data_IF_626612947392
#
_entry.id   IF_626612947392
#
_cell.length_a   1.000
_cell.length_b   1.000
_cell.length_c   1.000
_cell.angle_alpha   90.00
_cell.angle_beta   90.00
_cell.angle_gamma   90.00
#
_symmetry.space_group_name_H-M   'P 1'
#
loop_
_entity.id
_entity.type
_entity.pdbx_description
1 polymer ?
#
# COMPACT_ATOMS: atom_id res chain seq x y z
N UNK A 1 40.04 -44.13 22.11
CA UNK A 1 38.67 -43.22 21.72
C UNK A 1 38.86 -42.41 20.94
N UNK A 2 38.92 -42.27 19.72
CA UNK A 2 38.91 -41.56 18.45
C UNK A 2 37.24 -40.11 19.13
N UNK A 3 38.00 -38.66 19.25
CA UNK A 3 36.78 -37.78 18.93
C UNK A 3 36.23 -37.48 17.86
N UNK A 4 35.11 -37.50 17.43
CA UNK A 4 34.19 -37.39 16.31
C UNK A 4 34.20 -36.06 16.35
N UNK A 5 34.96 -35.17 15.38
CA UNK A 5 34.97 -34.17 14.84
C UNK A 5 34.09 -33.81 14.17
N UNK A 6 33.16 -33.07 14.32
CA UNK A 6 31.31 -32.42 14.23
C UNK A 6 32.38 -31.05 13.08
N UNK A 7 32.24 -31.45 11.92
CA UNK A 7 32.78 -29.76 11.36
C UNK A 7 31.55 -29.24 11.13
N UNK A 8 30.88 -28.22 11.90
CA UNK A 8 29.97 -27.75 11.30
C UNK A 8 30.58 -26.58 10.15
N UNK A 9 29.62 -26.76 9.16
CA UNK A 9 30.06 -25.41 8.15
C UNK A 9 30.18 -24.08 8.53
N UNK A 10 31.08 -23.41 8.27
CA UNK A 10 31.39 -22.06 9.20
C UNK A 10 30.50 -20.68 8.80
N UNK A 11 29.97 -20.76 9.90
CA UNK A 11 28.73 -19.92 9.59
C UNK A 11 29.10 -18.53 9.47
N UNK A 12 30.37 -18.00 9.31
CA UNK A 12 31.42 -16.45 9.29
C UNK A 12 32.22 -16.83 8.56
N UNK A 13 32.48 -15.72 7.93
CA UNK A 13 33.25 -15.26 6.84
C UNK A 13 35.11 -15.01 7.75
N UNK A 14 34.85 -14.53 8.64
CA UNK A 14 35.66 -13.83 9.78
C UNK A 14 36.34 -15.29 10.55
N UNK A 15 37.79 -14.99 11.07
CA UNK A 15 38.44 -16.31 11.30
C UNK A 15 38.41 -16.08 12.56
N UNK A 16 37.89 -15.09 13.11
CA UNK A 16 37.69 -14.66 15.21
C UNK A 16 36.46 -14.35 15.36
N UNK A 17 35.93 -15.39 15.91
CA UNK A 17 33.90 -14.55 17.11
C UNK A 17 34.69 -14.54 18.25
N UNK A 18 33.32 -13.63 18.72
CA UNK A 18 33.18 -13.72 19.83
C UNK A 18 31.25 -13.37 20.64
N UNK A 19 31.39 -14.40 21.35
CA UNK A 19 29.97 -14.55 22.11
C UNK A 19 29.76 -13.50 22.94
N UNK A 20 28.72 -12.87 21.89
CA UNK A 20 28.10 -11.37 22.87
C UNK A 20 26.81 -12.04 23.62
N UNK A 21 26.27 -11.47 24.85
CA UNK A 21 24.83 -11.48 25.29
C UNK A 21 24.36 -10.28 25.06
N UNK A 22 22.90 -10.40 24.24
CA UNK A 22 21.80 -9.42 23.92
C UNK A 22 20.87 -9.79 24.26
N UNK A 23 20.06 -9.04 24.94
CA UNK A 23 18.39 -9.22 24.74
C UNK A 23 17.81 -10.26 23.52
N UNK A 24 16.56 -11.13 23.96
CA UNK A 24 16.43 -12.11 23.21
C UNK A 24 15.62 -11.76 21.74
N UNK A 25 15.15 -10.35 22.17
CA UNK A 25 13.99 -9.77 21.45
C UNK A 25 14.97 -9.13 19.93
N UNK A 26 16.44 -8.50 20.77
CA UNK A 26 17.53 -8.16 19.49
C UNK A 26 18.25 -8.83 18.92
N UNK A 27 18.59 -10.34 19.35
CA UNK A 27 19.36 -11.31 18.82
C UNK A 27 19.19 -11.85 17.73
N UNK A 28 17.83 -11.64 16.95
CA UNK A 28 17.85 -12.10 15.59
C UNK A 28 18.25 -10.82 14.24
N UNK A 29 18.17 -9.86 14.89
CA UNK A 29 18.02 -8.36 13.93
C UNK A 29 20.12 -8.51 14.32
N UNK A 30 20.23 -8.37 15.15
CA UNK A 30 21.72 -7.93 15.69
C UNK A 30 22.45 -9.16 14.69
N UNK A 31 22.05 -10.83 14.72
CA UNK A 31 22.82 -11.71 13.87
C UNK A 31 22.50 -12.06 12.64
N UNK A 32 22.03 -10.89 12.13
CA UNK A 32 21.39 -10.80 10.27
C UNK A 32 22.24 -9.42 10.32
N UNK A 33 22.70 -8.62 11.00
CA UNK A 33 23.21 -7.58 10.70
C UNK A 33 24.57 -7.78 10.61
N UNK A 34 24.93 -8.53 11.36
CA UNK A 34 26.41 -9.18 12.09
C UNK A 34 26.45 -10.27 10.83
N UNK A 35 25.96 -10.85 10.33
CA UNK A 35 25.97 -11.63 8.58
C UNK A 35 25.86 -11.10 7.70
N UNK A 36 25.59 -9.95 7.63
CA UNK A 36 25.74 -8.89 6.21
C UNK A 36 26.74 -7.96 6.23
N UNK A 37 27.73 -7.68 7.73
CA UNK A 37 28.65 -7.24 7.36
C UNK A 37 29.68 -8.04 7.11
N UNK A 38 29.81 -9.69 7.66
CA UNK A 38 30.27 -10.44 7.32
C UNK A 38 30.63 -11.09 5.91
N UNK A 39 29.84 -10.83 5.19
CA UNK A 39 29.61 -10.86 4.14
C UNK A 39 30.11 -10.07 2.99
N UNK A 40 30.16 -9.22 3.28
CA UNK A 40 30.66 -8.28 2.64
C UNK A 40 32.07 -7.82 2.80
N UNK A 41 33.11 -8.26 3.38
CA UNK A 41 34.25 -8.07 3.31
C UNK A 41 35.08 -7.47 4.35
N UNK A 42 34.12 -6.79 5.38
CA UNK A 42 34.24 -5.42 6.57
C UNK A 42 34.92 -4.35 7.10
N UNK A 43 35.18 -4.01 4.89
CA UNK A 43 36.00 -3.14 5.38
C UNK A 43 35.05 -1.57 4.79
N UNK A 44 34.08 -1.81 4.96
CA UNK A 44 33.35 -0.19 5.01
C UNK A 44 32.62 0.14 6.17
N UNK A 45 33.30 -0.32 7.10
CA UNK A 45 32.32 -0.39 8.91
C UNK A 45 32.17 0.54 9.19
N UNK A 46 32.42 2.13 8.96
CA UNK A 46 31.95 3.74 9.70
C UNK A 46 30.64 3.96 9.32
N UNK A 47 29.89 4.16 8.06
CA UNK A 47 28.84 4.71 7.25
C UNK A 47 28.27 3.13 7.22
N UNK A 48 28.39 2.07 7.28
CA UNK A 48 27.76 0.95 7.76
C UNK A 48 26.90 0.86 9.09
N UNK A 49 27.87 0.89 10.14
CA UNK A 49 27.80 0.62 11.53
C UNK A 49 26.90 2.09 11.62
N UNK A 50 27.19 2.82 11.49
CA UNK A 50 26.20 4.56 11.47
C UNK A 50 25.10 4.63 11.27
N UNK A 51 24.30 3.29 9.97
CA UNK A 51 23.53 3.05 9.20
C UNK A 51 22.62 1.88 10.50
N UNK A 52 23.64 1.18 10.53
CA UNK A 52 23.13 0.49 11.39
C UNK A 52 22.64 0.78 13.10
N UNK A 53 24.03 1.96 13.68
CA UNK A 53 23.03 2.24 14.52
C UNK A 53 22.00 2.88 15.03
N UNK A 54 21.53 3.71 13.49
CA UNK A 54 20.53 4.36 13.55
C UNK A 54 19.09 3.44 13.42
N UNK A 55 19.65 2.29 12.61
CA UNK A 55 18.46 0.86 12.30
C UNK A 55 18.09 0.61 13.98
N UNK A 56 18.89 0.43 14.87
CA UNK A 56 18.90 -0.27 16.23
C UNK A 56 17.91 0.97 16.72
N UNK A 57 18.62 2.46 16.59
CA UNK A 57 18.02 3.76 17.50
C UNK A 57 16.10 3.76 17.20
N UNK A 58 16.31 3.75 16.15
CA UNK A 58 15.11 3.54 15.16
C UNK A 58 14.09 2.42 15.92
N UNK A 59 14.35 1.28 15.84
CA UNK A 59 13.70 0.00 16.05
C UNK A 59 13.30 0.43 17.74
N UNK A 60 14.22 0.91 18.49
CA UNK A 60 14.13 1.05 19.33
C UNK A 60 12.65 2.37 20.02
N UNK A 61 12.31 3.19 18.78
CA UNK A 61 11.83 4.47 18.88
C UNK A 61 10.56 4.20 18.57
N UNK A 62 10.56 3.04 17.96
CA UNK A 62 8.97 2.52 17.49
C UNK A 62 7.98 1.71 18.09
N UNK A 63 7.33 2.46 19.11
CA UNK A 63 6.53 1.80 19.55
C UNK A 63 5.67 0.91 18.80
N UNK A 64 5.44 0.10 18.92
CA UNK A 64 4.15 -0.57 18.45
C UNK A 64 2.82 -0.33 18.69
N UNK A 65 1.98 -0.16 17.62
CA UNK A 65 0.27 0.24 17.99
C UNK A 65 -0.53 -1.21 18.08
N UNK A 66 -0.16 -2.48 17.52
CA UNK A 66 -0.41 -3.66 17.83
C UNK A 66 0.18 -4.83 17.19
N UNK A 67 0.98 -5.77 18.20
CA UNK A 67 1.84 -6.73 17.55
C UNK A 67 0.74 -7.97 17.27
N UNK A 68 -0.40 -8.02 16.64
CA UNK A 68 -0.92 -8.93 16.19
C UNK A 68 -1.88 -8.50 14.69
N UNK A 69 -1.89 -9.16 13.90
CA UNK A 69 -2.33 -8.63 12.98
C UNK A 69 -4.05 -8.72 13.09
N UNK A 70 -4.68 -7.47 12.19
CA UNK A 70 -5.77 -7.38 12.57
C UNK A 70 -6.74 -8.84 11.54
N UNK A 71 -7.78 -9.04 12.44
CA UNK A 71 -8.90 -10.13 11.53
C UNK A 71 -9.48 -9.24 10.25
N UNK A 72 -9.24 -9.21 8.67
CA UNK A 72 -10.02 -8.71 7.76
C UNK A 72 -10.50 -9.32 7.27
N UNK A 73 -11.68 -10.62 7.84
CA UNK A 73 -12.36 -11.05 7.33
C UNK A 73 -13.65 -10.60 6.85
N UNK A 74 -14.10 -9.30 8.12
CA UNK A 74 -15.29 -8.66 7.74
C UNK A 74 -14.66 -7.59 7.11
N UNK A 75 -13.90 -7.37 5.96
CA UNK A 75 -14.03 -5.76 5.83
C UNK A 75 -14.13 -6.67 3.78
N UNK A 76 -15.44 -5.42 3.58
CA UNK A 76 -15.39 -5.91 2.34
C UNK A 76 -14.85 -5.39 1.31
N UNK A 77 -14.84 -6.13 0.26
CA UNK A 77 -13.88 -6.54 -0.94
C UNK A 77 -14.73 -5.25 -1.80
N UNK A 78 -14.47 -4.20 -1.83
CA UNK A 78 -15.50 -2.80 -2.26
C UNK A 78 -14.51 -2.50 -3.64
N UNK A 79 -13.58 -2.71 -3.95
CA UNK A 79 -12.92 -2.21 -4.71
C UNK A 79 -12.93 -3.27 -5.94
N UNK A 80 -12.93 -2.69 -7.29
CA UNK A 80 -12.92 -3.47 -8.39
C UNK A 80 -11.92 -3.96 -8.65
N UNK A 81 -10.09 -3.36 -8.40
CA UNK A 81 -9.33 -3.48 -8.42
C UNK A 81 -8.34 -4.62 -7.45
N UNK A 82 -7.55 -5.50 -7.77
CA UNK A 82 -6.61 -6.09 -6.71
C UNK A 82 -4.77 -5.38 -7.47
N UNK A 83 -5.06 -4.24 -6.13
CA UNK A 83 -4.26 -3.40 -6.11
C UNK A 83 -2.89 -3.95 -5.35
N UNK A 84 -1.74 -3.85 -5.74
CA UNK A 84 -0.33 -4.29 -5.05
C UNK A 84 0.01 -3.62 -3.76
N UNK A 85 -0.20 -3.66 -3.05
CA UNK A 85 -0.22 -2.87 -1.69
C UNK A 85 -1.21 -2.34 -1.35
N UNK A 86 -2.65 -3.48 -1.50
CA UNK A 86 -3.93 -2.80 -1.00
C UNK A 86 -4.20 -2.58 0.59
N UNK A 87 -4.86 -1.30 1.16
CA UNK A 87 -4.66 -1.02 2.30
C UNK A 87 -6.03 -2.09 2.88
N UNK A 88 -6.31 -2.86 2.30
CA UNK A 88 -7.40 -4.05 3.11
C UNK A 88 -7.39 -4.30 4.37
N UNK A 89 -6.21 -4.66 5.03
CA UNK A 89 -5.63 -4.25 6.69
C UNK A 89 -5.84 -3.48 7.54
N UNK A 90 -5.99 -2.49 6.83
CA UNK A 90 -6.28 -1.03 7.26
C UNK A 90 -7.30 -0.14 8.06
N UNK A 91 -7.89 -1.15 7.19
CA UNK A 91 -9.52 -0.96 6.77
C UNK A 91 -10.12 -0.86 8.69
N UNK A 92 -9.97 -1.09 9.45
CA UNK A 92 -10.08 -1.17 10.65
C UNK A 92 -9.61 0.04 11.42
N UNK A 93 -8.25 0.30 11.13
CA UNK A 93 -7.42 1.73 11.72
C UNK A 93 -7.96 2.41 11.25
N UNK A 94 -8.38 2.82 9.90
CA UNK A 94 -9.44 4.33 9.13
C UNK A 94 -10.52 4.50 9.93
N UNK A 95 -11.18 3.37 10.06
CA UNK A 95 -12.37 3.50 10.93
C UNK A 95 -13.10 3.79 12.52
N UNK A 96 -11.64 3.29 13.11
CA UNK A 96 -11.15 3.97 14.65
C UNK A 96 -10.47 5.50 14.33
N UNK A 97 -9.66 5.82 13.36
CA UNK A 97 -9.13 6.84 13.10
C UNK A 97 -10.54 8.04 12.73
N UNK A 98 -10.91 7.90 11.97
CA UNK A 98 -12.36 8.78 11.70
C UNK A 98 -13.36 9.10 12.43
N UNK A 99 -13.72 7.92 13.57
CA UNK A 99 -14.54 7.97 14.60
C UNK A 99 -13.94 8.86 15.37
N UNK A 100 -12.92 8.58 15.79
CA UNK A 100 -12.30 9.07 16.86
C UNK A 100 -12.18 10.40 17.00
N UNK A 101 -12.69 11.12 16.10
CA UNK A 101 -13.04 12.66 15.85
C UNK A 101 -14.17 13.11 16.15
N UNK A 102 -13.76 14.25 17.31
CA UNK A 102 -14.87 14.79 17.85
C UNK A 102 -16.03 15.52 16.76
N UNK A 103 -15.63 15.81 15.55
CA UNK A 103 -16.84 16.02 14.97
C UNK A 103 -16.60 15.06 13.54
N UNK A 104 -17.49 14.57 12.58
CA UNK A 104 -17.22 13.80 11.65
C UNK A 104 -16.39 14.62 10.30
N UNK A 105 -15.71 14.47 10.15
CA UNK A 105 -15.10 15.22 9.03
C UNK A 105 -15.88 15.79 7.41
N UNK A 106 -15.82 17.29 7.23
CA UNK A 106 -16.61 16.91 6.10
C UNK A 106 -15.92 16.13 4.78
N UNK A 107 -14.88 16.46 4.48
CA UNK A 107 -13.66 15.41 3.79
C UNK A 107 -13.30 14.84 3.89
N UNK A 108 -13.04 13.39 3.14
CA UNK A 108 -11.59 12.80 3.39
C UNK A 108 -11.49 12.75 1.82
N UNK A 109 -9.55 12.76 1.80
CA UNK A 109 -8.70 13.34 0.65
C UNK A 109 -8.04 11.86 0.69
N UNK A 110 -8.71 11.30 -0.55
CA UNK A 110 -7.04 10.23 -0.50
C UNK A 110 -6.53 10.34 -1.92
N UNK A 111 -5.21 10.68 -1.74
CA UNK A 111 -4.30 11.50 -2.62
C UNK A 111 -3.20 10.44 -3.49
N UNK A 112 -3.51 9.70 -3.13
CA UNK A 112 -2.76 8.32 -4.01
C UNK A 112 -4.07 7.29 -4.08
N UNK A 113 -4.62 7.01 -4.40
CA UNK A 113 -6.41 6.19 -4.41
C UNK A 113 -5.81 5.40 -4.67
N UNK A 114 -5.16 4.87 -5.94
CA UNK A 114 -4.68 3.28 -6.30
C UNK A 114 -6.34 2.73 -6.79
N UNK A 115 -6.29 1.41 -5.91
CA UNK A 115 -7.40 0.89 -5.74
C UNK A 115 -8.47 1.66 -4.61
N UNK A 116 -8.65 2.75 -4.17
CA UNK A 116 -9.43 3.27 -3.32
C UNK A 116 -10.15 3.01 -2.44
N UNK A 117 -9.10 1.77 -1.73
CA UNK A 117 -10.07 0.90 -0.75
C UNK A 117 -10.82 1.55 0.78
N UNK A 118 -9.71 3.04 0.99
CA UNK A 118 -10.09 3.63 2.28
C UNK A 118 -11.12 4.75 1.53
N UNK A 119 -11.05 5.23 0.49
CA UNK A 119 -12.10 6.18 -0.04
C UNK A 119 -13.54 5.06 0.29
N UNK A 120 -13.27 3.79 -0.87
CA UNK A 120 -14.43 3.52 -0.54
C UNK A 120 -15.59 2.78 0.58
N UNK A 121 -14.56 2.96 1.47
CA UNK A 121 -14.79 2.01 2.77
C UNK A 121 -15.79 3.15 3.59
N UNK A 122 -15.04 4.41 3.98
CA UNK A 122 -15.09 5.74 3.91
C UNK A 122 -16.49 6.31 3.57
N UNK A 123 -16.97 6.60 2.44
CA UNK A 123 -18.35 6.65 1.50
C UNK A 123 -19.16 5.65 2.14
N UNK A 124 -18.97 4.30 1.72
CA UNK A 124 -19.97 3.30 1.58
C UNK A 124 -20.25 3.48 3.39
N UNK A 125 -19.70 3.45 3.99
CA UNK A 125 -19.99 3.53 5.74
C UNK A 125 -20.28 4.88 6.17
N UNK A 126 -19.94 5.62 5.81
CA UNK A 126 -20.90 7.49 5.88
C UNK A 126 -19.81 7.86 6.89
N UNK A 127 -18.47 7.29 6.76
CA UNK A 127 -17.68 7.50 7.79
C UNK A 127 -16.92 9.19 7.62
N UNK A 128 -17.51 9.89 7.03
CA UNK A 128 -17.22 11.10 6.11
C UNK A 128 -18.44 11.87 5.24
N UNK A 129 -18.68 13.06 5.38
CA UNK A 129 -20.07 13.47 4.51
C UNK A 129 -19.82 13.58 2.68
N UNK A 130 -18.61 13.56 2.70
CA UNK A 130 -17.96 13.78 1.05
C UNK A 130 -16.39 12.86 1.12
N UNK A 131 -16.10 12.31 -0.33
CA UNK A 131 -14.98 11.53 0.10
C UNK A 131 -14.43 12.14 -1.83
N UNK A 132 -13.38 12.70 -1.62
CA UNK A 132 -12.60 13.01 -2.92
C UNK A 132 -11.04 12.02 -2.92
N UNK A 133 -11.16 11.64 -4.08
CA UNK A 133 -9.86 10.78 -4.16
C UNK A 133 -8.92 10.85 -5.83
N UNK A 134 -7.75 10.88 -5.33
CA UNK A 134 -6.70 11.08 -6.78
C UNK A 134 -6.26 10.07 -7.51
N UNK A 135 -5.91 10.15 -8.47
CA UNK A 135 -5.19 9.15 -9.17
C UNK A 135 -4.35 9.65 -10.27
N UNK A 136 -2.92 9.19 -10.27
CA UNK A 136 -1.81 9.83 -11.54
C UNK A 136 -1.91 9.23 -12.30
N UNK A 137 -2.03 7.49 -12.54
CA UNK A 137 -2.38 6.44 -13.52
C UNK A 137 -3.55 6.72 -14.45
N UNK A 138 -2.98 7.44 -15.25
CA UNK A 138 -4.21 7.76 -16.61
C UNK A 138 -4.62 6.16 -17.05
N UNK A 139 -4.40 4.52 -16.62
CA UNK A 139 -5.29 3.79 -16.79
C UNK A 139 -5.84 3.41 -15.97
N UNK A 140 -5.22 3.45 -14.48
CA UNK A 140 -6.10 3.35 -13.59
C UNK A 140 -7.64 4.94 -13.26
N UNK A 141 -7.06 5.63 -14.21
CA UNK A 141 -8.03 7.34 -13.71
C UNK A 141 -9.12 6.92 -14.54
N UNK A 142 -9.06 6.09 -15.87
CA UNK A 142 -9.82 5.84 -16.77
C UNK A 142 -10.87 5.09 -16.30
N UNK A 143 -10.84 3.96 -15.43
CA UNK A 143 -11.53 3.17 -14.38
C UNK A 143 -12.53 4.28 -13.69
N UNK A 144 -11.96 4.76 -13.19
CA UNK A 144 -12.61 5.65 -11.93
C UNK A 144 -13.81 6.99 -12.38
N UNK A 145 -13.18 7.15 -13.63
CA UNK A 145 -13.68 8.16 -14.61
C UNK A 145 -15.10 7.34 -15.27
N UNK A 146 -14.84 6.07 -15.40
CA UNK A 146 -15.89 5.41 -16.21
C UNK A 146 -16.99 4.95 -14.76
N UNK A 147 -16.55 4.71 -13.92
CA UNK A 147 -17.30 4.20 -12.95
C UNK A 147 -18.14 5.21 -12.28
N UNK A 148 -17.93 6.48 -12.04
CA UNK A 148 -18.48 7.56 -11.58
C UNK A 148 -19.45 8.33 -12.20
N UNK A 149 -18.66 8.56 -14.15
CA UNK A 149 -19.58 9.54 -14.69
C UNK A 149 -20.69 8.81 -15.61
N UNK A 150 -21.55 8.21 -14.69
CA UNK A 150 -22.93 7.72 -15.13
C UNK A 150 -22.27 7.02 -16.68
N UNK A 151 -21.10 6.15 -16.81
CA UNK A 151 -20.80 4.98 -17.87
C UNK A 151 -20.62 3.64 -16.99
N UNK A 152 -20.62 3.60 -16.20
CA UNK A 152 -20.17 2.18 -14.98
C UNK A 152 -21.04 0.99 -15.92
N UNK A 153 -22.53 1.10 -15.94
CA UNK A 153 -23.01 0.25 -16.70
C UNK A 153 -22.38 -0.28 -18.22
N UNK A 154 -21.56 0.13 -19.12
CA UNK A 154 -20.97 -0.09 -20.25
C UNK A 154 -19.78 -1.09 -19.54
N UNK A 155 -19.21 -0.57 -18.78
CA UNK A 155 -18.25 -1.01 -18.11
C UNK A 155 -18.60 -2.54 -17.51
N UNK A 156 -19.71 -2.55 -16.73
CA UNK A 156 -20.24 -3.77 -16.36
C UNK A 156 -20.38 -4.84 -16.88
N UNK A 157 -21.42 -3.98 -18.32
CA UNK A 157 -21.45 -5.24 -19.47
C UNK A 157 -20.37 -5.73 -19.73
N UNK A 158 -19.53 -4.95 -20.13
CA UNK A 158 -18.57 -5.94 -21.36
C UNK A 158 -17.74 -6.48 -20.48
N UNK A 159 -17.63 -6.16 -18.95
CA UNK A 159 -16.88 -7.46 -18.04
C UNK A 159 -17.55 -8.54 -18.00
N UNK A 160 -19.26 -8.14 -17.79
CA UNK A 160 -19.99 -9.71 -17.96
C UNK A 160 -19.76 -10.75 -19.64
N UNK A 161 -19.95 -9.50 -20.56
CA UNK A 161 -19.95 -10.42 -22.00
C UNK A 161 -18.86 -10.81 -22.45
N UNK A 162 -17.54 -10.51 -21.74
CA UNK A 162 -16.05 -10.80 -22.36
C UNK A 162 -15.61 -12.13 -22.40
N UNK A 163 -15.62 -13.03 -23.27
CA UNK A 163 -15.19 -14.37 -23.14
C UNK A 163 -13.56 -14.28 -22.95
N UNK A 164 -13.10 -14.84 -22.20
CA UNK A 164 -11.89 -14.41 -21.46
C UNK A 164 -11.10 -15.90 -22.20
N UNK A 165 -10.77 -15.88 -23.13
CA UNK A 165 -9.69 -16.67 -23.73
C UNK A 165 -8.07 -15.71 -24.04
N UNK A 166 -7.19 -16.73 -23.15
CA UNK A 166 -5.69 -16.05 -23.53
C UNK A 166 -5.90 -15.33 -24.63
N UNK A 167 -6.11 -15.70 -25.76
CA UNK A 167 -6.33 -15.23 -27.33
C UNK A 167 -7.41 -13.59 -27.07
N UNK A 168 -8.16 -13.40 -26.69
CA UNK A 168 -8.89 -12.36 -26.74
C UNK A 168 -8.20 -11.26 -25.41
N UNK A 169 -7.55 -11.92 -24.79
CA UNK A 169 -7.21 -11.06 -23.54
C UNK A 169 -6.22 -9.98 -24.09
N UNK A 170 -5.00 -11.08 -24.65
CA UNK A 170 -3.89 -11.01 -25.25
C UNK A 170 -4.06 -9.62 -26.59
N UNK A 171 -5.16 -9.62 -27.12
CA UNK A 171 -5.57 -8.54 -28.63
C UNK A 171 -6.07 -7.86 -27.53
N UNK A 172 -6.89 -7.32 -26.59
CA UNK A 172 -7.74 -6.71 -25.83
C UNK A 172 -6.20 -5.83 -24.85
N UNK A 173 -5.14 -6.48 -24.55
CA UNK A 173 -3.77 -5.71 -24.10
C UNK A 173 -3.07 -5.22 -25.05
N UNK A 174 -2.92 -5.32 -25.82
CA UNK A 174 -2.12 -5.08 -27.15
C UNK A 174 -2.77 -3.70 -27.72
N UNK A 175 -3.99 -3.51 -27.48
CA UNK A 175 -4.64 -2.30 -28.32
C UNK A 175 -4.32 -1.11 -27.62
N UNK A 176 -4.18 -0.28 -28.82
CA UNK A 176 -3.67 1.29 -28.51
C UNK A 176 -5.18 1.99 -28.76
N UNK A 177 -6.24 1.58 -28.57
CA UNK A 177 -7.19 2.54 -28.45
C UNK A 177 -6.95 3.36 -26.99
N UNK A 178 -7.26 5.22 -27.40
CA UNK A 178 -7.09 6.04 -26.38
C UNK A 178 -8.56 6.12 -25.74
N UNK A 179 -9.64 5.51 -26.56
CA UNK A 179 -10.98 6.07 -26.20
C UNK A 179 -11.14 5.59 -24.22
N UNK A 180 -11.72 6.45 -23.78
CA UNK A 180 -11.63 6.01 -21.98
C UNK A 180 -12.40 4.67 -21.86
N UNK A 181 -13.38 4.53 -22.67
CA UNK A 181 -14.12 3.54 -22.03
C UNK A 181 -13.50 1.69 -22.27
N UNK A 182 -12.84 1.27 -23.49
CA UNK A 182 -11.25 0.65 -24.00
C UNK A 182 -10.31 1.00 -23.06
N UNK A 183 -9.69 1.60 -22.73
CA UNK A 183 -8.80 2.19 -21.43
C UNK A 183 -9.25 1.87 -20.05
N UNK A 184 -10.34 1.88 -19.60
CA UNK A 184 -11.05 1.64 -18.49
C UNK A 184 -11.30 -0.13 -18.39
N UNK A 185 -11.92 -0.55 -19.63
CA UNK A 185 -11.66 -2.22 -19.46
C UNK A 185 -10.29 -2.74 -19.48
N UNK A 186 -9.47 -2.07 -20.67
CA UNK A 186 -8.14 -2.97 -20.74
C UNK A 186 -7.72 -2.70 -19.20
N UNK A 187 -7.50 -1.86 -18.74
CA UNK A 187 -6.99 -1.69 -17.13
C UNK A 187 -7.75 -2.94 -16.27
N UNK A 188 -8.73 -2.69 -16.42
CA UNK A 188 -9.78 -4.12 -15.12
C UNK A 188 -9.06 -4.79 -15.74
N UNK A 189 -8.74 -5.50 -16.97
CA UNK A 189 -8.57 -6.58 -17.27
C UNK A 189 -7.31 -7.04 -17.33
N UNK A 190 -6.07 -6.16 -17.26
CA UNK A 190 -4.60 -6.31 -17.46
C UNK A 190 -4.27 -6.87 -15.87
N UNK A 191 -5.02 -6.14 -15.02
CA UNK A 191 -5.23 -5.92 -13.43
C UNK A 191 -5.30 -7.75 -12.76
N UNK A 192 -6.29 -8.33 -13.68
CA UNK A 192 -6.89 -9.32 -13.13
C UNK A 192 -6.29 -10.63 -13.86
N UNK A 193 -5.81 -10.31 -15.36
CA UNK A 193 -4.98 -11.38 -15.86
C UNK A 193 -3.67 -11.40 -15.94
N UNK A 194 -2.53 -10.73 -15.03
CA UNK A 194 -1.24 -10.46 -14.87
C UNK A 194 -1.10 -10.93 -13.55
N UNK A 195 0.30 -10.89 -13.63
CA UNK A 195 0.60 -11.87 -12.25
C UNK A 195 0.55 -10.71 -11.39
N UNK A 196 0.32 -11.25 -9.90
CA UNK A 196 0.57 -9.74 -9.33
C UNK A 196 -0.72 -9.02 -8.83
N UNK A 197 -1.64 -9.22 -10.18
CA UNK A 197 -2.10 -7.31 -11.03
C UNK A 197 -1.33 -6.43 -10.94
N UNK A 198 -0.29 -6.70 -11.24
CA UNK A 198 1.11 -5.77 -11.26
C UNK A 198 0.13 -4.94 -12.81
N UNK A 199 0.26 -3.50 -12.83
CA UNK A 199 -0.02 -2.46 -13.65
C UNK A 199 0.87 -2.47 -14.46
N UNK A 200 2.23 -2.38 -13.99
CA UNK A 200 3.76 -1.89 -14.92
C UNK A 200 3.11 -2.73 -15.92
N UNK A 201 3.82 -2.13 -17.24
CA UNK A 201 4.15 -2.47 -18.46
C UNK A 201 5.42 -4.08 -18.20
N UNK A 202 5.23 -4.85 -19.20
CA UNK A 202 5.85 -5.88 -18.86
C UNK A 202 5.56 -7.24 -18.17
N UNK A 203 4.75 -6.78 -17.16
CA UNK A 203 4.09 -8.48 -16.68
C UNK A 203 3.05 -9.29 -17.38
N UNK A 204 3.80 -10.47 -16.95
CA UNK A 204 3.37 -11.48 -18.09
C UNK A 204 1.85 -12.12 -17.40
N UNK A 205 1.24 -12.76 -18.35
CA UNK A 205 -0.10 -13.32 -18.27
C UNK A 205 0.11 -14.60 -16.82
N UNK A 206 -1.26 -14.87 -16.60
CA UNK A 206 -1.08 -15.14 -15.13
C UNK A 206 -0.79 -17.44 -15.90
N UNK A 207 -0.04 -17.95 -14.76
CA UNK A 207 -0.30 -19.06 -16.16
C UNK A 207 -0.87 -20.16 -15.15
N UNK A 208 -0.80 -20.61 -14.16
CA UNK A 208 -1.52 -21.62 -13.43
C UNK A 208 -2.32 -20.82 -12.72
N UNK A 209 -2.21 -20.38 -12.31
CA UNK A 209 -3.50 -19.33 -11.68
C UNK A 209 -3.72 -19.70 -9.73
N UNK A 210 -4.78 -19.74 -9.57
CA UNK A 210 -5.27 -20.30 -8.37
C UNK A 210 -6.12 -21.82 -9.09
N UNK A 211 -5.98 -22.76 -8.13
CA UNK A 211 -6.38 -24.15 -8.32
C UNK A 211 -6.20 -24.28 -9.96
N UNK A 212 -4.86 -24.23 -10.69
CA UNK A 212 -4.31 -24.51 -12.17
C UNK A 212 -5.72 -23.73 -12.89
N UNK A 213 -6.66 -22.51 -12.68
CA UNK A 213 -7.43 -21.77 -13.65
C UNK A 213 -6.57 -21.27 -14.53
N UNK A 214 -5.38 -20.58 -14.38
CA UNK A 214 -4.71 -19.82 -15.28
C UNK A 214 -5.22 -18.45 -15.51
N UNK A 215 -5.18 -17.83 -16.55
CA UNK A 215 -6.13 -16.57 -16.23
C UNK A 215 -7.50 -16.18 -15.88
N UNK A 216 -8.35 -17.72 -15.96
CA UNK A 216 -9.12 -17.50 -15.07
C UNK A 216 -9.54 -16.98 -13.51
N UNK A 217 -8.33 -17.65 -12.90
CA UNK A 217 -8.65 -18.10 -11.28
C UNK A 217 -8.83 -16.82 -11.05
N UNK A 218 -8.43 -15.64 -11.46
CA UNK A 218 -8.92 -13.92 -11.08
C UNK A 218 -10.22 -13.30 -12.00
N UNK A 219 -10.50 -13.54 -12.56
CA UNK A 219 -11.90 -13.23 -13.52
C UNK A 219 -13.16 -13.75 -12.86
N UNK A 220 -13.40 -12.86 -11.86
CA UNK A 220 -14.80 -12.74 -11.25
C UNK A 220 -15.97 -11.62 -12.13
N UNK A 221 -16.59 -11.86 -13.34
CA UNK A 221 -17.40 -10.81 -14.02
C UNK A 221 -18.31 -10.44 -12.95
N UNK A 222 -19.20 -11.41 -12.75
CA UNK A 222 -20.51 -10.75 -11.67
C UNK A 222 -20.35 -10.25 -10.45
N UNK A 223 -19.17 -10.08 -9.90
CA UNK A 223 -18.55 -9.80 -8.65
C UNK A 223 -18.16 -9.05 -9.09
N UNK A 224 -17.16 -8.27 -10.10
CA UNK A 224 -16.80 -7.21 -10.94
C UNK A 224 -18.22 -6.21 -10.83
N UNK A 225 -18.66 -6.58 -12.10
CA UNK A 225 -19.96 -5.68 -12.19
C UNK A 225 -20.91 -5.22 -11.28
N UNK A 226 -20.93 -6.09 -10.16
CA UNK A 226 -21.76 -6.20 -8.93
C UNK A 226 -20.75 -4.63 -8.18
N UNK A 227 -19.93 -4.23 -7.99
CA UNK A 227 -19.26 -3.55 -6.96
C UNK A 227 -19.12 -2.32 -7.98
N UNK A 228 -18.99 -2.54 -9.31
CA UNK A 228 -19.01 -0.93 -10.20
C UNK A 228 -19.78 -0.42 -10.11
N UNK A 229 -21.16 -1.49 -10.16
CA UNK A 229 -22.84 -0.81 -9.81
C UNK A 229 -23.37 -0.22 -8.33
N UNK A 230 -22.53 -0.91 -7.46
CA UNK A 230 -22.50 -0.06 -6.30
C UNK A 230 -21.64 1.26 -5.87
N UNK A 231 -20.64 0.87 -6.28
CA UNK A 231 -20.30 2.34 -6.27
C UNK A 231 -20.92 3.54 -7.04
N UNK A 232 -21.30 3.14 -8.58
CA UNK A 232 -21.80 4.19 -8.86
C UNK A 232 -23.46 4.43 -8.55
N UNK A 233 -23.74 3.21 -7.30
CA UNK A 233 -25.55 4.00 -6.79
C UNK A 233 -24.82 5.29 -5.44
N UNK A 234 -23.65 4.88 -5.26
CA UNK A 234 -23.35 5.93 -4.15
C UNK A 234 -22.59 7.26 -5.12
N UNK A 235 -22.51 7.54 -5.95
CA UNK A 235 -21.37 8.24 -7.16
C UNK A 235 -21.61 9.80 -5.95
N UNK A 236 -22.66 10.18 -5.79
CA UNK A 236 -22.81 11.49 -5.31
C UNK A 236 -22.09 11.53 -4.10
N UNK A 237 -21.80 10.82 -3.10
CA UNK A 237 -20.40 10.54 -2.37
C UNK A 237 -18.89 10.67 -2.77
N UNK A 238 -19.18 11.05 -3.65
CA UNK A 238 -17.75 10.87 -4.40
C UNK A 238 -16.99 11.95 -5.50
N UNK A 239 -15.98 12.48 -5.36
CA UNK A 239 -15.03 12.76 -6.42
C UNK A 239 -13.97 12.44 -6.75
N UNK A 240 -13.70 12.36 -8.17
CA UNK A 240 -12.67 11.71 -8.54
C UNK A 240 -11.78 12.62 -9.27
N UNK A 241 -10.70 12.69 -9.12
CA UNK A 241 -9.52 13.74 -9.86
C UNK A 241 -8.46 12.77 -10.05
N UNK A 242 -8.62 12.75 -11.78
CA UNK A 242 -7.45 12.52 -12.50
C UNK A 242 -6.38 13.82 -12.12
N UNK A 243 -5.11 13.98 -11.40
CA UNK A 243 -3.99 14.64 -11.67
C UNK A 243 -3.06 14.17 -10.36
N UNK A 244 -2.06 15.17 -9.99
CA UNK A 244 -1.60 15.01 -8.86
C UNK A 244 -1.79 14.61 -7.78
N UNK A 245 -1.83 14.22 -6.64
CA UNK A 245 -1.91 14.14 -5.08
C UNK A 245 -1.17 15.06 -4.43
N UNK A 246 -0.39 15.90 -4.60
CA UNK A 246 0.49 17.32 -4.02
C UNK A 246 -0.22 18.25 -4.66
N UNK A 247 -0.88 18.15 -5.93
CA UNK A 247 -1.57 19.53 -5.93
C UNK A 247 -3.40 19.01 -4.95
N UNK A 248 -4.05 18.33 -4.98
CA UNK A 248 -4.88 18.36 -4.39
C UNK A 248 -5.11 18.32 -2.95
N UNK A 249 -4.25 18.20 -1.90
CA UNK A 249 -3.42 18.30 -0.80
C UNK A 249 -3.61 19.82 -0.29
N UNK A 250 -2.69 20.50 -1.62
CA UNK A 250 -2.65 22.14 -1.56
C UNK A 250 -3.59 22.58 -1.85
N UNK A 251 -4.54 21.66 -2.57
CA UNK A 251 -5.72 23.18 -2.82
C UNK A 251 -6.62 22.90 -1.36
N UNK A 252 -6.65 21.64 -0.56
CA UNK A 252 -7.65 21.49 0.73
C UNK A 252 -6.80 21.64 2.06
N UNK A 253 -5.35 21.99 1.67
CA UNK A 253 -4.69 21.89 2.89
C UNK A 253 -5.07 23.09 4.20
N UNK A 254 -5.65 24.33 3.61
CA UNK A 254 -6.17 25.17 4.69
C UNK A 254 -7.71 25.04 5.18
N UNK A 255 -8.42 23.68 4.91
CA UNK A 255 -9.67 23.42 5.40
C UNK A 255 -9.28 22.30 6.66
N UNK A 256 -9.77 22.91 7.95
CA UNK A 256 -9.54 22.26 9.20
C UNK A 256 -10.38 20.99 9.01
N UNK A 257 -11.92 21.09 8.69
CA UNK A 257 -12.84 19.79 8.71
C UNK A 257 -12.63 18.46 7.56
N UNK A 258 -11.26 18.82 6.95
CA UNK A 258 -10.39 18.04 6.17
C UNK A 258 -9.67 16.99 6.77
N UNK A 259 -9.95 15.64 6.19
CA UNK A 259 -9.18 14.26 6.52
C UNK A 259 -8.35 13.82 5.38
N UNK A 260 -7.33 13.64 5.58
CA UNK A 260 -6.34 13.21 4.38
C UNK A 260 -5.59 11.97 4.70
N UNK A 261 -5.64 10.91 4.02
CA UNK A 261 -5.27 9.21 3.86
C UNK A 261 -4.32 9.83 2.91
N UNK A 262 -3.06 9.13 3.31
CA UNK A 262 -1.84 9.49 2.71
C UNK A 262 -1.47 8.23 2.62
N UNK A 263 -1.31 7.23 1.16
CA UNK A 263 0.10 6.02 0.85
C UNK A 263 0.24 6.18 -0.48
N UNK A 264 0.91 6.57 -0.08
CA UNK A 264 1.93 6.84 -1.29
C UNK A 264 2.70 5.83 -2.02
N UNK A 265 3.52 5.75 -2.95
CA UNK A 265 4.61 4.64 -3.58
C UNK A 265 5.59 4.45 -2.59
N UNK A 266 5.86 3.29 -2.28
CA UNK A 266 7.09 3.09 -1.45
C UNK A 266 8.38 3.24 -1.80
N UNK A 267 9.13 3.90 -1.36
CA UNK A 267 11.09 3.89 -2.07
C UNK A 267 11.15 2.72 -2.32
N UNK A 268 11.28 1.64 -2.20
CA UNK A 268 12.11 0.67 -2.48
C UNK A 268 11.48 -0.32 -3.59
N UNK A 269 10.18 -0.76 -3.41
CA UNK A 269 9.39 -1.37 -3.71
C UNK A 269 8.43 -0.72 -5.72
N UNK A 270 8.20 0.24 -5.15
CA UNK A 270 7.50 1.09 -6.05
C UNK A 270 7.78 1.11 -7.41
N UNK A 271 9.46 1.07 -8.03
CA UNK A 271 9.46 1.48 -9.39
C UNK A 271 8.86 -0.72 -9.97
N UNK A 272 9.05 -1.42 -9.05
CA UNK A 272 8.48 -2.83 -9.67
C UNK A 272 6.80 -2.90 -10.22
N UNK A 273 5.98 -2.07 -9.33
CA UNK A 273 4.78 -2.24 -9.20
C UNK A 273 3.62 -1.27 -9.97
N UNK A 274 4.76 0.14 -9.75
CA UNK A 274 3.68 1.20 -10.27
C UNK A 274 4.56 1.93 -11.36
N UNK A 275 3.18 2.40 -12.36
CA UNK A 275 4.29 3.67 -13.59
C UNK A 275 4.70 4.88 -13.01
N UNK A 276 3.72 4.75 -11.93
CA UNK A 276 3.68 6.47 -11.14
C UNK A 276 4.78 6.28 -10.04
N UNK A 277 5.72 6.34 -9.79
CA UNK A 277 6.84 5.38 -8.53
C UNK A 277 7.68 6.86 -7.82
N UNK A 278 7.86 7.85 -8.33
CA UNK A 278 8.77 8.55 -8.03
C UNK A 278 7.87 10.22 -7.06
N UNK A 279 8.42 9.81 -6.18
CA UNK A 279 7.34 10.50 -4.93
C UNK A 279 8.53 11.19 -4.14
N UNK A 280 8.40 12.83 -3.88
CA UNK A 280 8.99 13.66 -3.31
C UNK A 280 8.91 13.66 -1.75
N UNK A 281 9.09 12.85 -0.96
CA UNK A 281 8.56 11.89 0.59
C UNK A 281 8.93 13.00 1.29
N UNK A 282 10.20 14.10 1.39
CA UNK A 282 10.49 15.36 2.34
C UNK A 282 9.05 16.64 1.86
N UNK A 283 9.19 16.52 0.34
CA UNK A 283 8.08 17.52 0.48
C UNK A 283 7.02 17.26 0.43
N UNK A 284 6.38 15.99 0.37
CA UNK A 284 4.97 15.68 1.06
C UNK A 284 4.80 15.38 2.25
N UNK A 285 5.67 15.24 3.18
CA UNK A 285 5.73 15.37 4.90
C UNK A 285 5.80 17.22 5.05
N UNK A 286 6.53 17.86 4.00
CA UNK A 286 6.39 19.30 5.09
C UNK A 286 4.83 19.80 4.02
N UNK A 287 4.79 19.32 3.02
CA UNK A 287 3.18 20.06 2.67
C UNK A 287 2.11 19.48 3.71
N UNK A 288 2.40 18.23 4.23
CA UNK A 288 1.25 17.73 5.23
C UNK A 288 1.68 18.97 6.83
N UNK A 289 2.96 18.78 7.02
CA UNK A 289 3.04 20.07 8.16
C UNK A 289 2.13 21.16 8.22
N UNK A 290 1.92 21.53 7.15
CA UNK A 290 1.01 22.88 6.88
C UNK A 290 -0.42 22.57 6.82
N UNK A 291 -0.92 21.51 6.48
CA UNK A 291 -2.53 20.95 6.58
C UNK A 291 -3.06 21.23 7.69
N UNK A 292 -4.02 22.23 8.17
CA UNK A 292 -4.81 22.44 8.77
C UNK A 292 -5.86 21.35 9.69
N UNK A 293 -6.15 20.43 8.57
CA UNK A 293 -7.06 19.32 8.61
C UNK A 293 -5.81 18.16 9.09
N UNK A 294 -6.24 17.29 9.62
CA UNK A 294 -5.84 16.18 10.27
C UNK A 294 -5.32 15.33 9.61
N UNK A 295 -4.19 14.26 9.07
CA UNK A 295 -4.03 13.50 8.40
C UNK A 295 -3.69 11.94 9.40
N UNK A 296 -3.71 10.66 8.13
CA UNK A 296 -3.09 9.97 8.46
C UNK A 296 -2.48 9.18 7.69
N UNK A 297 -0.93 8.68 7.24
CA UNK A 297 -0.37 8.30 6.42
C UNK A 297 0.29 6.50 6.93
N UNK A 298 0.12 5.45 5.88
CA UNK A 298 0.67 4.61 5.95
C UNK A 298 1.50 5.02 4.89
N UNK A 299 2.66 3.78 5.51
CA UNK A 299 4.70 4.32 5.04
C UNK A 299 4.99 2.63 5.20
N UNK A 300 6.32 2.24 4.56
CA UNK A 300 6.99 1.36 4.93
C UNK A 300 8.04 1.50 6.31
N UNK A 301 7.90 0.64 7.13
CA UNK A 301 9.14 0.82 8.66
C UNK A 301 10.52 0.78 8.29
N UNK A 302 10.81 2.24 7.95
CA UNK A 302 12.52 2.00 7.68
C UNK A 302 12.88 3.61 8.49
N UNK A 303 14.47 3.61 8.57
CA UNK A 303 14.93 3.91 9.51
C UNK A 303 14.83 5.60 8.83
N UNK A 304 14.56 5.84 7.69
CA UNK A 304 14.35 7.28 6.91
C UNK A 304 13.14 7.68 7.10
N UNK A 305 12.03 7.07 6.68
CA UNK A 305 10.84 7.35 7.01
C UNK A 305 10.65 7.56 8.50
N UNK A 306 10.91 7.25 9.54
CA UNK A 306 11.20 7.60 10.89
C UNK A 306 11.57 8.76 10.73
N UNK A 307 13.01 8.50 10.16
CA UNK A 307 13.65 10.44 10.64
C UNK A 307 12.79 11.50 10.16
N UNK A 308 12.11 11.33 8.97
CA UNK A 308 11.29 12.25 8.00
C UNK A 308 10.13 12.45 9.31
N UNK A 309 9.73 11.55 10.23
CA UNK A 309 8.34 11.78 11.31
C UNK A 309 8.71 12.37 12.11
N UNK A 310 10.06 12.17 12.67
CA UNK A 310 10.43 12.84 13.94
C UNK A 310 10.87 14.37 13.32
N UNK A 311 11.41 14.43 12.11
CA UNK A 311 11.48 15.93 12.13
C UNK A 311 10.51 16.48 11.67
N UNK A 312 9.35 16.44 11.56
CA UNK A 312 8.31 17.07 11.09
C UNK A 312 7.37 17.17 12.45
N UNK A 313 7.98 16.47 13.55
CA UNK A 313 7.42 16.28 14.88
C UNK A 313 6.14 15.76 14.66
N UNK A 314 5.70 14.62 13.69
CA UNK A 314 5.06 13.56 13.62
C UNK A 314 4.74 12.18 14.62
N UNK A 315 3.71 12.15 15.34
CA UNK A 315 3.57 10.99 15.88
C UNK A 315 3.65 9.34 14.82
N UNK A 316 4.40 8.64 15.13
CA UNK A 316 4.38 7.02 14.31
C UNK A 316 4.20 5.66 15.63
N UNK A 317 3.51 5.23 14.91
CA UNK A 317 3.42 3.43 15.16
C UNK A 317 3.65 2.27 14.37
N UNK A 318 4.20 1.45 14.49
CA UNK A 318 4.53 0.41 13.82
C UNK A 318 2.93 -0.15 14.27
N UNK A 319 2.62 -0.71 13.00
CA UNK A 319 1.06 -1.64 12.69
C UNK A 319 1.97 -2.96 12.49
N UNK A 320 1.57 -4.09 12.76
CA UNK A 320 1.66 -5.56 12.33
C UNK A 320 1.17 -5.95 11.25
N UNK A 321 1.57 -6.78 10.19
CA UNK A 321 0.63 -6.88 9.03
C UNK A 321 1.02 -8.50 8.64
N UNK A 322 0.48 -9.36 7.90
CA UNK A 322 0.49 -10.28 7.24
C UNK A 322 0.59 -9.97 5.92
N UNK A 323 1.60 -10.42 5.04
CA UNK A 323 1.66 -10.25 3.61
C UNK A 323 0.98 -11.79 2.71
N UNK A 324 0.67 -11.71 1.99
CA UNK A 324 0.77 -13.06 0.91
C UNK A 324 0.99 -14.28 1.46
N UNK A 325 2.12 -14.44 1.55
CA UNK A 325 3.37 -15.40 2.13
C UNK A 325 3.21 -15.36 4.13
N UNK A 326 2.44 -15.18 4.51
CA UNK A 326 2.28 -14.92 5.96
C UNK A 326 3.49 -14.54 7.15
N UNK A 327 4.46 -13.99 6.33
CA UNK A 327 5.75 -13.09 6.63
C UNK A 327 5.17 -12.14 7.47
N UNK A 328 5.15 -11.86 9.08
CA UNK A 328 5.07 -10.89 9.80
C UNK A 328 5.78 -9.66 9.57
N UNK A 329 5.38 -8.74 8.96
CA UNK A 329 5.33 -7.08 8.58
C UNK A 329 5.25 -6.34 9.31
N UNK A 330 5.88 -5.01 9.26
CA UNK A 330 5.45 -3.93 9.72
C UNK A 330 5.46 -2.93 8.88
N UNK A 331 3.96 -1.85 8.85
CA UNK A 331 3.93 -0.71 8.11
C UNK A 331 3.99 0.39 9.42
N UNK A 332 4.38 1.68 9.04
CA UNK A 332 4.11 2.82 10.13
C UNK A 332 2.93 3.30 9.63
N UNK A 333 2.06 3.63 10.74
CA UNK A 333 0.85 4.86 11.11
C UNK A 333 1.65 5.83 10.95
N UNK A 334 1.85 7.01 10.50
CA UNK A 334 1.80 8.10 10.61
C UNK A 334 1.02 9.07 11.23
N UNK A 335 1.03 10.39 11.78
CA UNK A 335 -0.05 11.18 11.97
C UNK A 335 0.50 12.49 13.40
N UNK A 336 -0.49 13.00 13.45
CA UNK A 336 -0.13 14.11 14.22
C UNK A 336 -0.42 13.94 15.41
N UNK A 337 -1.64 13.03 15.47
CA UNK A 337 -2.32 12.38 17.20
C UNK A 337 -2.00 11.09 16.44
N UNK A 338 -2.14 10.16 17.27
CA UNK A 338 -2.20 8.59 17.27
C UNK A 338 -3.19 8.34 18.59
N UNK A 339 -3.11 8.95 19.87
CA UNK A 339 -3.80 8.29 20.82
C UNK A 339 -5.30 7.67 20.54
N UNK A 340 -5.66 7.70 19.67
CA UNK A 340 -7.08 7.10 19.54
C UNK A 340 -6.64 5.41 18.90
N UNK A 341 -5.39 5.35 18.67
CA UNK A 341 -4.79 4.06 18.22
C UNK A 341 -4.48 3.17 19.62
N UNK A 342 -5.57 2.59 20.05
CA UNK A 342 -5.62 1.68 21.10
C UNK A 342 -4.39 0.19 21.03
N UNK A 343 -3.46 0.12 21.82
CA UNK A 343 -2.21 -0.64 22.09
C UNK A 343 -2.72 -2.15 22.11
#
# INVERSE_FOLDING_TARGET
MARSSTTYPKRWNSPKTTVIRVPEIMAEDLLHIARRIDSNGGFRLREEANTLVLELMAARKVQYGSDRPVNVSSVPQRSPFRYPGGKTWLVPYIRDWLRSRYRQPNRLIEAFAGGAIVSLTAGFEGLTKHVIFCELDAEVAAVWRIVLNGQSEWLASKILNFDLTEANAREVLQGTSTELRERAFRCILRNRVQRGGIMAWGAGLVKSGENGRGINSRWYPETLARRIREINSLKDRFSFVEGDGFDLIREHQSDPDTAFYIDPPYTKAARRLYSAWDVDHRRLFEQLSRCKGDFLMSYDNTVEVVALAESFGFEYRAIAMKNTHHAKMTELLIGRNLRWLKG
#
